data_IF_449591667056
#
_entry.id   IF_449591667056
#
_cell.length_a   1.000
_cell.length_b   1.000
_cell.length_c   1.000
_cell.angle_alpha   90.00
_cell.angle_beta   90.00
_cell.angle_gamma   90.00
#
_symmetry.space_group_name_H-M   'P 1'
#
loop_
_entity.id
_entity.type
_entity.pdbx_description
1 polymer ?
#
# COMPACT_ATOMS: atom_id res chain seq x y z
N UNK A 1 19.45 4.94 10.39
CA UNK A 1 18.91 6.53 9.41
C UNK A 1 18.70 7.02 10.97
N UNK A 2 19.34 8.08 11.20
CA UNK A 2 18.82 9.10 12.19
C UNK A 2 17.19 9.88 12.07
N UNK A 3 16.74 10.30 12.75
CA UNK A 3 15.24 10.84 12.57
C UNK A 3 15.63 12.57 11.86
N UNK A 4 16.84 12.75 11.82
CA UNK A 4 16.98 13.86 10.93
C UNK A 4 17.36 13.56 9.34
N UNK A 5 18.15 12.62 9.36
CA UNK A 5 18.42 11.54 7.65
C UNK A 5 17.12 11.15 7.09
N UNK A 6 15.97 10.47 7.86
CA UNK A 6 14.59 10.23 7.57
C UNK A 6 14.01 11.80 7.72
N UNK A 7 13.92 12.43 8.15
CA UNK A 7 13.04 13.47 7.96
C UNK A 7 13.51 14.20 7.09
N UNK A 8 14.49 14.37 6.00
CA UNK A 8 15.29 14.77 5.13
C UNK A 8 14.81 13.84 3.73
N UNK A 9 14.78 12.63 3.94
CA UNK A 9 14.53 12.06 2.34
C UNK A 9 13.37 11.64 2.12
N UNK A 10 12.47 11.43 3.61
CA UNK A 10 10.93 11.42 3.54
C UNK A 10 9.96 12.60 3.33
N UNK A 11 11.08 14.02 2.82
CA UNK A 11 9.94 15.27 3.36
C UNK A 11 9.34 15.46 4.29
N UNK A 12 9.67 14.86 5.50
CA UNK A 12 8.52 15.26 6.86
C UNK A 12 9.66 15.99 7.99
N UNK A 13 8.50 16.42 8.97
CA UNK A 13 8.97 17.00 10.42
C UNK A 13 10.28 16.00 10.77
N UNK A 14 10.70 16.30 11.61
CA UNK A 14 11.69 15.54 12.47
C UNK A 14 10.97 14.76 13.66
N UNK A 15 9.60 15.53 14.51
CA UNK A 15 8.57 14.73 15.19
C UNK A 15 7.99 13.44 14.59
N UNK A 16 7.58 14.10 13.22
CA UNK A 16 7.25 12.89 12.29
C UNK A 16 8.22 11.59 12.14
N UNK A 17 9.21 11.83 11.71
CA UNK A 17 10.47 11.01 11.67
C UNK A 17 10.71 10.14 12.95
N UNK A 18 10.51 10.76 14.27
CA UNK A 18 10.73 10.24 15.26
C UNK A 18 9.31 9.36 15.32
N UNK A 19 8.25 9.66 15.03
CA UNK A 19 7.12 8.74 14.94
C UNK A 19 7.25 7.24 13.77
N UNK A 20 7.45 7.69 12.70
CA UNK A 20 8.15 6.70 11.99
C UNK A 20 8.87 5.76 12.44
N UNK A 21 10.09 5.89 13.16
CA UNK A 21 11.02 4.89 14.01
C UNK A 21 10.07 3.95 14.77
N UNK A 22 9.08 4.66 14.94
CA UNK A 22 8.55 3.60 16.79
C UNK A 22 7.69 2.49 15.58
N UNK A 23 8.53 1.37 15.30
CA UNK A 23 8.00 -0.01 14.47
C UNK A 23 8.28 -1.04 15.51
N UNK A 24 7.27 -2.16 14.71
CA UNK A 24 6.80 -3.06 15.54
C UNK A 24 6.69 -4.29 14.59
N UNK A 25 6.92 -3.99 13.08
CA UNK A 25 6.45 -5.34 12.32
C UNK A 25 7.08 -5.04 10.79
N UNK A 26 7.72 -4.23 10.54
CA UNK A 26 8.35 -3.73 9.30
C UNK A 26 9.69 -3.30 9.65
N UNK A 27 10.58 -3.11 8.49
CA UNK A 27 12.21 -2.39 8.50
C UNK A 27 12.12 -1.96 7.56
N UNK A 28 11.89 -0.40 6.96
CA UNK A 28 11.88 0.66 6.13
C UNK A 28 13.85 0.26 5.69
N UNK A 29 14.15 0.29 4.41
CA UNK A 29 15.79 0.66 4.04
C UNK A 29 16.07 1.40 2.85
N UNK A 30 16.69 2.17 2.86
CA UNK A 30 17.67 2.47 1.29
C UNK A 30 18.75 1.54 0.52
N UNK A 31 18.31 1.28 -0.66
CA UNK A 31 19.49 0.41 -1.13
C UNK A 31 20.41 1.37 -1.96
N UNK A 32 21.64 1.72 -1.32
CA UNK A 32 22.62 2.62 -2.09
C UNK A 32 23.78 1.74 -2.47
N UNK A 33 23.74 0.58 -3.16
CA UNK A 33 24.41 -0.33 -3.68
C UNK A 33 24.23 0.20 -5.16
N UNK A 34 24.86 -0.83 -5.67
CA UNK A 34 24.71 -1.01 -7.50
C UNK A 34 23.37 -1.63 -7.82
N UNK A 35 23.09 -1.52 -8.88
CA UNK A 35 21.33 -1.39 -9.10
C UNK A 35 21.46 -3.48 -9.30
N UNK A 36 22.76 -3.90 -10.17
CA UNK A 36 22.76 -5.23 -10.57
C UNK A 36 23.19 -6.67 -9.15
N UNK A 37 23.36 -5.42 -7.85
CA UNK A 37 23.75 -6.26 -7.10
C UNK A 37 22.15 -6.47 -5.87
N UNK A 38 21.58 -5.49 -6.45
CA UNK A 38 20.09 -5.17 -5.17
C UNK A 38 19.11 -6.74 -5.65
N UNK A 39 19.17 -7.11 -6.66
CA UNK A 39 18.92 -9.12 -6.72
C UNK A 39 19.17 -9.83 -5.76
N UNK A 40 20.68 -9.85 -5.54
CA UNK A 40 21.66 -10.61 -4.39
C UNK A 40 20.55 -10.19 -3.20
N UNK A 41 20.78 -9.01 -2.29
CA UNK A 41 19.72 -8.58 -1.40
C UNK A 41 18.48 -8.99 -0.97
N UNK A 42 17.57 -8.97 -2.10
CA UNK A 42 16.53 -9.65 -1.79
C UNK A 42 16.15 -11.12 -2.08
N UNK A 43 16.97 -11.87 -2.31
CA UNK A 43 17.24 -12.94 -2.26
C UNK A 43 17.78 -13.60 -0.78
N UNK A 44 18.58 -12.80 -0.23
CA UNK A 44 19.19 -13.26 0.51
C UNK A 44 18.09 -12.69 2.19
N UNK A 45 17.56 -11.66 1.70
CA UNK A 45 16.05 -11.63 2.51
C UNK A 45 15.18 -12.65 2.57
N UNK A 46 14.98 -12.74 1.61
CA UNK A 46 13.90 -14.25 1.49
C UNK A 46 14.78 -15.40 1.82
N UNK A 47 15.77 -15.98 1.44
CA UNK A 47 16.42 -17.04 2.53
C UNK A 47 16.58 -17.16 3.83
N UNK A 48 16.51 -16.01 4.52
CA UNK A 48 15.90 -15.44 6.01
C UNK A 48 14.71 -15.47 6.27
N UNK A 49 13.72 -15.90 5.79
CA UNK A 49 12.56 -15.88 5.58
C UNK A 49 11.29 -14.96 5.80
N UNK A 50 12.39 -14.01 5.81
CA UNK A 50 11.46 -12.49 5.29
C UNK A 50 11.13 -12.08 4.37
N UNK A 51 9.74 -11.50 3.73
CA UNK A 51 9.24 -10.82 2.50
C UNK A 51 9.95 -9.39 2.70
N UNK A 52 9.87 -8.89 1.42
CA UNK A 52 9.79 -7.38 0.99
C UNK A 52 8.33 -7.34 0.00
N UNK A 53 9.11 -5.79 0.43
CA UNK A 53 8.06 -5.01 -0.70
C UNK A 53 8.40 -3.47 -0.88
N UNK A 54 7.90 -2.73 -2.20
CA UNK A 54 9.27 -1.40 -1.92
C UNK A 54 7.38 -0.54 -2.22
N UNK A 55 7.60 0.21 -1.83
CA UNK A 55 6.39 1.62 -2.08
C UNK A 55 7.87 2.78 -2.30
N UNK A 56 7.55 4.02 -1.48
CA UNK A 56 8.67 5.16 -1.60
C UNK A 56 10.14 4.17 -0.93
N UNK A 57 10.09 3.55 -0.37
CA UNK A 57 11.29 2.82 0.60
C UNK A 57 10.80 1.29 0.63
N UNK A 58 12.13 0.55 0.72
CA UNK A 58 11.89 -0.85 0.41
C UNK A 58 11.60 -0.98 1.73
N UNK A 59 10.73 -2.41 2.27
CA UNK A 59 10.54 -2.50 3.33
C UNK A 59 11.00 -4.08 3.51
N UNK A 60 11.58 -4.41 4.68
CA UNK A 60 11.86 -5.85 5.17
C UNK A 60 10.32 -6.31 5.97
N UNK A 61 9.60 -7.27 5.72
CA UNK A 61 8.77 -7.84 6.38
C UNK A 61 8.73 -8.89 6.71
N UNK A 62 7.79 -9.70 7.97
CA UNK A 62 7.34 -10.67 8.31
C UNK A 62 6.82 -11.41 7.83
N UNK A 63 5.69 -12.06 8.42
CA UNK A 63 4.87 -12.80 7.73
C UNK A 63 3.46 -11.93 7.44
N UNK A 64 3.74 -10.79 7.51
CA UNK A 64 2.46 -9.96 7.26
C UNK A 64 2.58 -9.42 5.42
N UNK A 65 1.12 -8.42 5.52
CA UNK A 65 1.00 -7.99 4.59
C UNK A 65 -0.43 -7.06 4.50
N UNK A 66 -0.79 -6.05 3.74
CA UNK A 66 -1.99 -5.38 3.75
C UNK A 66 -3.15 -6.28 3.48
N UNK A 67 -2.87 -7.53 2.49
CA UNK A 67 -4.09 -8.66 2.03
C UNK A 67 -4.57 -9.47 3.35
N UNK A 68 -3.62 -9.88 4.28
CA UNK A 68 -3.70 -10.30 5.48
C UNK A 68 -4.74 -9.72 6.40
N UNK A 69 -4.46 -8.80 6.37
CA UNK A 69 -5.37 -7.53 7.72
C UNK A 69 -6.42 -7.14 7.52
N UNK A 70 -6.78 -7.01 5.98
CA UNK A 70 -8.10 -6.35 5.41
C UNK A 70 -8.69 -7.83 5.54
N UNK A 71 -8.65 -9.07 4.97
CA UNK A 71 -9.24 -9.86 5.43
C UNK A 71 -9.65 -10.24 6.98
N UNK A 72 -8.65 -9.96 7.83
CA UNK A 72 -9.28 -10.08 9.20
C UNK A 72 -10.32 -9.22 9.40
N UNK A 73 -9.74 -7.95 8.99
CA UNK A 73 -10.67 -6.79 9.35
C UNK A 73 -12.10 -7.19 8.79
N UNK A 74 -12.04 -7.75 7.17
CA UNK A 74 -13.34 -8.23 6.68
C UNK A 74 -14.17 -9.19 7.57
N UNK A 75 -13.51 -9.91 7.85
CA UNK A 75 -14.59 -11.05 8.83
C UNK A 75 -14.44 -10.75 10.04
N UNK A 76 -14.09 -9.99 10.92
CA UNK A 76 -14.60 -8.98 11.82
C UNK A 76 -15.89 -8.34 11.62
N UNK A 77 -15.81 -7.50 10.49
CA UNK A 77 -17.18 -6.20 10.49
C UNK A 77 -18.28 -7.56 9.50
N UNK A 78 -18.29 -8.68 8.70
CA UNK A 78 -18.94 -9.59 8.58
C UNK A 78 -19.84 -10.64 9.66
N UNK A 79 -18.43 -10.59 10.72
CA UNK A 79 -19.31 -11.28 11.85
C UNK A 79 -20.28 -10.22 12.75
N UNK A 80 -20.05 -9.03 12.87
CA UNK A 80 -20.80 -8.31 13.42
C UNK A 80 -21.89 -7.23 12.65
N UNK A 81 -21.87 -6.90 11.10
CA UNK A 81 -22.80 -6.55 10.38
C UNK A 81 -23.64 -7.61 9.61
N UNK A 82 -23.39 -8.40 9.35
CA UNK A 82 -23.68 -9.64 8.42
C UNK A 82 -23.76 -9.16 7.11
N UNK A 83 -23.69 -8.23 6.52
CA UNK A 83 -23.75 -7.91 5.22
C UNK A 83 -22.60 -6.56 5.11
N UNK A 84 -21.41 -6.47 4.47
CA UNK A 84 -20.82 -5.37 4.35
C UNK A 84 -20.22 -4.66 2.82
N UNK A 85 -20.41 -3.86 2.31
CA UNK A 85 -19.22 -4.11 1.39
C UNK A 85 -17.91 -3.19 1.47
N UNK A 86 -16.90 -3.92 0.65
CA UNK A 86 -15.37 -3.22 0.67
C UNK A 86 -15.02 -2.45 -0.61
N UNK A 87 -14.33 -1.23 -0.09
CA UNK A 87 -13.54 -1.20 -1.16
C UNK A 87 -12.28 -0.80 -0.65
N UNK A 88 -11.33 -0.86 -1.16
CA UNK A 88 -9.97 -0.29 -1.04
C UNK A 88 -9.63 0.57 -2.66
N UNK A 89 -8.73 1.29 -2.06
CA UNK A 89 -7.59 2.17 -2.93
C UNK A 89 -6.36 2.11 -2.56
N UNK A 90 -5.76 2.16 -4.16
CA UNK A 90 -4.15 2.05 -4.28
C UNK A 90 -3.67 2.69 -5.08
N UNK A 91 -2.09 3.21 -5.07
CA UNK A 91 -1.73 3.39 -6.12
C UNK A 91 -0.59 2.38 -6.80
N UNK A 92 0.38 1.52 -5.74
CA UNK A 92 1.32 1.40 -6.08
C UNK A 92 1.21 -0.17 -5.95
N UNK A 93 2.31 -1.40 -6.31
CA UNK A 93 2.50 -2.55 -6.43
C UNK A 93 2.06 -3.04 -4.75
N UNK A 94 2.35 -2.59 -3.49
CA UNK A 94 2.38 -3.34 -2.29
C UNK A 94 1.10 -3.20 -2.20
N UNK A 95 0.16 -2.27 -3.09
CA UNK A 95 -1.39 -2.43 -2.46
C UNK A 95 -2.38 -4.02 -3.00
N UNK A 96 -1.71 -4.38 -3.78
CA UNK A 96 -2.20 -5.46 -4.59
C UNK A 96 -3.06 -6.17 -4.00
N UNK A 97 -2.17 -7.18 -2.45
CA UNK A 97 -2.64 -7.58 -2.10
C UNK A 97 -3.69 -7.39 -0.99
N UNK A 98 -3.91 -6.31 -0.85
CA UNK A 98 -5.42 -5.59 -0.13
C UNK A 98 -6.44 -5.78 -1.43
N UNK A 99 -6.13 -4.95 -2.60
CA UNK A 99 -6.78 -4.57 -3.18
C UNK A 99 -7.53 -6.03 -4.21
N UNK A 100 -6.87 -6.71 -3.99
CA UNK A 100 -7.59 -8.43 -4.50
C UNK A 100 -8.77 -9.26 -3.67
N UNK A 101 -8.55 -8.61 -2.45
CA UNK A 101 -9.69 -8.54 -1.03
C UNK A 101 -10.50 -8.19 -0.78
N UNK A 102 -10.85 -7.35 -1.77
CA UNK A 102 -12.25 -6.32 -1.80
C UNK A 102 -13.08 -6.46 -2.33
N UNK A 103 -14.81 -5.98 -2.34
CA UNK A 103 -15.29 -6.17 -3.06
C UNK A 103 -15.07 -5.19 -4.76
N UNK A 104 -14.90 -4.19 -4.18
CA UNK A 104 -14.31 -2.51 -4.90
C UNK A 104 -12.96 -2.63 -4.95
N UNK A 105 -12.05 -3.16 -5.67
CA UNK A 105 -10.72 -2.49 -6.25
C UNK A 105 -10.71 -1.37 -6.84
N UNK A 106 -10.06 -0.19 -6.40
CA UNK A 106 -9.66 1.29 -7.50
C UNK A 106 -8.18 1.04 -7.05
N UNK A 107 -7.66 1.23 -8.52
CA UNK A 107 -6.55 2.12 -9.10
C UNK A 107 -6.63 3.73 -9.00
N UNK A 108 -5.53 4.08 -8.22
CA UNK A 108 -5.61 5.77 -8.32
C UNK A 108 -4.20 5.94 -9.15
N UNK A 109 -4.42 7.31 -9.83
CA UNK A 109 -3.23 7.41 -10.46
C UNK A 109 -2.12 8.29 -9.29
N UNK A 110 -0.88 8.24 -9.67
CA UNK A 110 0.13 8.12 -9.71
C UNK A 110 0.52 9.98 -9.38
N UNK A 111 1.52 10.22 -8.64
CA UNK A 111 2.15 11.90 -8.54
C UNK A 111 2.10 12.36 -10.41
N UNK A 112 2.44 11.51 -10.96
CA UNK A 112 2.74 11.75 -12.84
C UNK A 112 1.58 11.33 -13.57
N UNK A 113 0.42 11.04 -12.69
CA UNK A 113 -0.85 10.89 -13.36
C UNK A 113 -0.90 9.82 -13.79
N UNK A 114 -0.05 8.88 -14.21
CA UNK A 114 -0.23 7.35 -14.34
C UNK A 114 -0.67 6.52 -13.53
N UNK A 115 -0.78 5.17 -14.56
CA UNK A 115 -1.68 4.26 -12.98
C UNK A 115 -0.20 2.89 -13.50
N UNK A 116 0.13 2.42 -12.42
CA UNK A 116 1.31 1.64 -12.16
C UNK A 116 0.77 1.01 -12.84
N UNK A 117 2.06 -0.12 -14.10
CA UNK A 117 1.82 -0.95 -14.99
C UNK A 117 2.11 -2.23 -14.41
N UNK A 118 2.54 -2.41 -13.20
CA UNK A 118 2.59 -3.75 -12.00
C UNK A 118 1.37 -4.21 -11.70
N UNK A 119 0.49 -3.17 -11.50
CA UNK A 119 -1.20 -3.39 -11.23
C UNK A 119 -2.09 -4.07 -12.12
N UNK A 120 -2.21 -5.12 -11.95
CA UNK A 120 -2.77 -6.16 -12.72
C UNK A 120 -4.17 -6.80 -12.24
N UNK A 121 -5.16 -6.14 -11.44
CA UNK A 121 -6.10 -6.66 -11.23
C UNK A 121 -6.89 -6.53 -12.38
N UNK A 122 -8.01 -7.70 -12.94
CA UNK A 122 -8.99 -7.73 -12.82
C UNK A 122 -10.98 -7.32 -12.27
N UNK A 123 -11.39 -6.51 -13.41
CA UNK A 123 -12.39 -5.70 -12.63
C UNK A 123 -11.93 -4.59 -11.89
N UNK A 124 -10.69 -3.85 -12.22
CA UNK A 124 -10.76 -2.97 -11.16
C UNK A 124 -10.86 -1.38 -11.32
N UNK A 125 -11.37 -0.59 -10.84
CA UNK A 125 -11.86 0.56 -10.84
C UNK A 125 -10.81 1.62 -11.19
N UNK A 126 -10.81 1.90 -12.61
CA UNK A 126 -9.44 3.76 -12.36
C UNK A 126 -9.93 4.37 -12.28
N UNK A 127 -9.57 5.14 -10.95
CA UNK A 127 -9.82 6.78 -10.70
C UNK A 127 -8.90 7.70 -11.46
N UNK A 128 -10.20 8.49 -12.01
CA UNK A 128 -8.98 9.61 -12.90
C UNK A 128 -9.29 10.71 -11.56
N UNK A 129 -7.77 11.42 -11.51
CA UNK A 129 -7.05 12.37 -10.79
C UNK A 129 -5.94 11.87 -9.72
N UNK A 130 -5.00 12.40 -8.93
CA UNK A 130 -3.92 12.35 -8.79
C UNK A 130 -4.41 12.14 -7.43
N UNK A 131 -3.69 10.92 -6.91
CA UNK A 131 -3.38 10.47 -5.17
C UNK A 131 -5.05 10.82 -4.72
N UNK A 132 -4.87 11.97 -3.38
CA UNK A 132 -6.31 12.53 -3.15
C UNK A 132 -7.89 12.93 -4.19
N UNK A 133 -7.42 13.49 -4.75
CA UNK A 133 -8.24 14.13 -6.08
C UNK A 133 -8.71 12.72 -6.73
N UNK A 134 -8.33 11.62 -7.07
CA UNK A 134 -8.77 10.78 -7.73
C UNK A 134 -9.66 9.80 -6.60
N UNK A 135 -8.98 9.99 -5.37
CA UNK A 135 -9.72 8.84 -4.02
C UNK A 135 -11.24 9.17 -4.19
N UNK A 136 -11.16 10.76 -4.04
CA UNK A 136 -12.82 11.40 -3.68
C UNK A 136 -13.03 10.83 -4.64
N UNK A 137 -12.55 11.30 -6.28
CA UNK A 137 -14.10 10.92 -6.88
C UNK A 137 -14.59 9.42 -6.87
N UNK A 138 -13.49 8.44 -6.79
CA UNK A 138 -13.84 7.02 -6.65
C UNK A 138 -14.66 6.53 -5.72
N UNK A 139 -14.91 7.66 -4.32
CA UNK A 139 -15.73 7.52 -3.00
C UNK A 139 -16.84 7.81 -3.67
N UNK A 140 -16.60 9.52 -4.10
CA UNK A 140 -18.06 9.85 -4.20
C UNK A 140 -18.93 8.94 -5.62
N UNK A 141 -18.01 8.63 -6.43
CA UNK A 141 -19.03 8.02 -7.40
C UNK A 141 -19.62 6.65 -6.94
N UNK A 142 -18.67 6.00 -6.03
CA UNK A 142 -19.21 4.91 -5.28
C UNK A 142 -20.40 4.96 -4.45
N UNK A 143 -20.39 6.00 -3.86
CA UNK A 143 -21.34 6.26 -2.65
C UNK A 143 -22.77 6.48 -3.18
N UNK A 144 -22.72 7.56 -4.50
CA UNK A 144 -23.60 7.95 -5.42
C UNK A 144 -24.48 6.65 -6.09
N UNK A 145 -23.59 6.19 -6.52
CA UNK A 145 -24.24 4.38 -7.17
C UNK A 145 -24.52 3.91 -6.06
N UNK A 146 -24.33 3.30 -5.11
CA UNK A 146 -25.25 2.87 -3.75
C UNK A 146 -26.82 3.26 -3.28
N UNK A 147 -26.57 4.63 -3.34
CA UNK A 147 -27.75 5.58 -3.15
C UNK A 147 -28.73 5.70 -4.37
N UNK A 148 -28.46 5.52 -5.61
CA UNK A 148 -29.32 5.68 -6.71
C UNK A 148 -29.99 4.29 -7.09
N UNK A 149 -29.40 3.17 -6.33
CA UNK A 149 -29.98 1.56 -6.92
C UNK A 149 -30.75 1.31 -5.87
#
# INVERSE_FOLDING_TARGET
MTAHELAENAHMTIEEAEMAKKRDFDEPFIYSGPSHKLPQLLKAIKKKGFKFTQGRFFHILGSSNKGIAVSILINLYKNKYKKIETIALGDSPNDIPMLVRVDYPVIVQKHDGSYDSKIKIPCSIKANGIGPEGWNKAVLNKILYIFSA
#
